data_IF_865145034897
#
_entry.id   IF_865145034897
#
_cell.length_a   1.000
_cell.length_b   1.000
_cell.length_c   1.000
_cell.angle_alpha   90.00
_cell.angle_beta   90.00
_cell.angle_gamma   90.00
#
_symmetry.space_group_name_H-M   'P 1'
#
loop_
_entity.id
_entity.type
_entity.pdbx_description
1 polymer ?
#
# COMPACT_ATOMS: atom_id res chain seq x y z
N UNK A 1 -31.79 8.89 14.08
CA UNK A 1 -31.79 8.76 12.11
C UNK A 1 -32.10 10.56 12.00
N UNK A 2 -32.99 10.97 13.10
CA UNK A 2 -33.65 12.53 12.76
C UNK A 2 -32.73 13.53 13.42
N UNK A 3 -31.21 13.01 14.16
CA UNK A 3 -30.51 13.96 14.61
C UNK A 3 -29.61 14.37 13.68
N UNK A 4 -29.35 12.94 12.62
CA UNK A 4 -27.93 13.18 11.91
C UNK A 4 -28.18 13.97 10.94
N UNK A 5 -29.76 14.23 10.11
CA UNK A 5 -29.90 15.00 9.41
C UNK A 5 -29.62 16.34 9.27
N UNK A 6 -30.51 17.29 10.89
CA UNK A 6 -30.32 18.42 11.66
C UNK A 6 -28.82 19.02 11.57
N UNK A 7 -27.82 18.23 11.69
CA UNK A 7 -26.24 18.20 11.77
C UNK A 7 -25.58 18.86 10.51
N UNK A 8 -26.29 18.19 9.26
CA UNK A 8 -26.42 18.72 8.03
C UNK A 8 -26.36 20.01 7.63
N UNK A 9 -25.09 20.81 6.92
CA UNK A 9 -24.87 22.11 6.58
C UNK A 9 -26.03 22.54 5.72
N UNK A 10 -26.76 23.69 5.36
CA UNK A 10 -27.76 24.14 4.56
C UNK A 10 -27.09 24.42 3.19
N UNK A 11 -27.84 24.51 1.80
CA UNK A 11 -27.53 24.70 0.78
C UNK A 11 -27.32 26.73 0.87
N UNK A 12 -26.41 27.12 0.32
CA UNK A 12 -26.37 28.06 0.18
C UNK A 12 -26.88 28.98 -1.29
N UNK A 13 -28.00 29.60 -0.98
CA UNK A 13 -28.31 30.06 -2.36
C UNK A 13 -27.54 31.21 -3.19
N UNK A 14 -26.42 31.53 -2.99
CA UNK A 14 -25.66 32.25 -3.53
C UNK A 14 -24.60 31.58 -4.27
N UNK A 15 -24.73 30.55 -4.08
CA UNK A 15 -23.65 29.57 -4.71
C UNK A 15 -23.77 29.08 -5.73
N UNK A 16 -22.65 29.78 -6.79
CA UNK A 16 -22.98 29.40 -8.15
C UNK A 16 -23.42 27.18 -8.78
N UNK A 17 -22.99 27.23 -8.15
CA UNK A 17 -23.46 25.49 -8.33
C UNK A 17 -24.34 25.10 -7.94
N UNK A 18 -24.76 24.05 -9.11
CA UNK A 18 -25.86 23.29 -9.05
C UNK A 18 -26.38 22.07 -7.34
N UNK A 19 -27.38 23.07 -6.92
CA UNK A 19 -28.07 22.26 -5.88
C UNK A 19 -27.35 20.45 -5.88
N UNK A 20 -27.48 19.87 -6.42
CA UNK A 20 -26.91 18.54 -6.44
C UNK A 20 -25.03 18.45 -6.23
N UNK A 21 -24.70 19.12 -6.72
CA UNK A 21 -23.00 19.52 -6.29
C UNK A 21 -22.96 19.73 -5.26
N UNK A 22 -23.83 20.90 -4.36
CA UNK A 22 -23.55 21.19 -3.25
C UNK A 22 -23.93 20.19 -1.95
N UNK A 23 -25.27 19.40 -2.19
CA UNK A 23 -25.56 18.45 -1.96
C UNK A 23 -24.52 17.61 -1.55
N UNK A 24 -23.70 17.11 -2.69
CA UNK A 24 -22.49 15.88 -2.84
C UNK A 24 -21.37 16.71 -1.55
N UNK A 25 -21.29 17.97 -2.24
CA UNK A 25 -20.50 18.22 -0.92
C UNK A 25 -20.35 18.32 0.55
N UNK A 26 -21.98 18.71 0.81
CA UNK A 26 -22.36 19.05 1.81
C UNK A 26 -22.16 17.27 2.69
N UNK A 27 -22.49 16.27 1.89
CA UNK A 27 -22.60 14.59 2.52
C UNK A 27 -21.12 14.22 2.09
N UNK A 28 -19.84 14.70 1.22
CA UNK A 28 -18.51 14.27 1.38
C UNK A 28 -18.23 15.15 2.23
N UNK A 29 -18.22 16.09 2.85
CA UNK A 29 -17.66 16.63 3.98
C UNK A 29 -18.09 15.72 5.41
N UNK A 30 -19.51 15.64 5.33
CA UNK A 30 -20.03 14.32 6.43
C UNK A 30 -19.04 13.18 6.61
N UNK A 31 -19.08 12.89 5.42
CA UNK A 31 -18.77 11.44 5.40
C UNK A 31 -16.65 11.64 5.96
N UNK A 32 -16.15 12.11 5.67
CA UNK A 32 -15.18 12.63 5.99
C UNK A 32 -14.72 12.97 6.78
N UNK A 33 -15.06 13.42 7.42
CA UNK A 33 -15.36 13.77 8.93
C UNK A 33 -15.79 12.95 10.06
N UNK A 34 -16.41 11.99 9.65
CA UNK A 34 -16.39 10.96 10.00
C UNK A 34 -17.85 11.04 10.93
N UNK A 35 -18.97 11.91 10.44
CA UNK A 35 -20.38 12.70 10.88
C UNK A 35 -20.99 10.92 10.43
N UNK A 36 -20.90 10.17 8.95
CA UNK A 36 -20.99 9.21 8.85
C UNK A 36 -20.19 8.59 8.76
N UNK A 37 -20.34 6.81 9.38
CA UNK A 37 -19.29 6.07 9.72
C UNK A 37 -18.77 5.04 8.44
N UNK A 38 -17.99 4.47 7.98
CA UNK A 38 -17.34 3.28 7.22
C UNK A 38 -18.32 2.19 7.68
N UNK A 39 -19.45 1.74 6.35
CA UNK A 39 -20.55 1.05 6.39
C UNK A 39 -22.08 1.42 6.81
N UNK A 40 -21.92 2.83 6.93
CA UNK A 40 -23.36 3.13 7.36
C UNK A 40 -24.15 4.02 6.85
N UNK A 41 -25.42 4.07 6.54
CA UNK A 41 -26.51 3.90 5.91
C UNK A 41 -27.00 5.39 6.02
N UNK A 42 -26.23 5.93 4.43
CA UNK A 42 -27.15 7.32 4.24
C UNK A 42 -28.29 7.38 4.34
N UNK A 43 -29.07 9.02 5.01
CA UNK A 43 -30.40 9.16 5.16
C UNK A 43 -30.97 8.79 3.42
N UNK A 44 -32.27 8.49 3.15
CA UNK A 44 -33.08 7.80 1.94
C UNK A 44 -33.02 9.16 1.24
N UNK A 45 -33.12 9.20 -0.21
CA UNK A 45 -33.34 9.91 -1.04
C UNK A 45 -34.27 11.14 -0.80
N UNK A 46 -35.71 10.14 -0.06
CA UNK A 46 -36.98 11.18 0.21
C UNK A 46 -36.37 12.08 1.15
N UNK A 47 -35.75 11.33 2.24
CA UNK A 47 -34.82 12.53 3.56
C UNK A 47 -34.14 13.68 3.21
N UNK A 48 -33.14 13.30 2.12
CA UNK A 48 -32.69 14.41 1.63
C UNK A 48 -33.52 15.54 0.81
N UNK A 49 -34.15 15.10 0.16
CA UNK A 49 -35.23 16.06 -0.84
C UNK A 49 -36.19 16.78 0.16
N UNK A 50 -36.69 16.78 0.93
CA UNK A 50 -37.15 17.08 2.10
C UNK A 50 -36.07 17.58 3.01
N UNK A 51 -35.07 17.79 2.98
CA UNK A 51 -34.10 18.46 4.01
C UNK A 51 -33.95 19.75 3.50
N UNK A 52 -33.60 19.54 2.29
CA UNK A 52 -32.98 20.12 1.18
C UNK A 52 -33.76 21.24 0.36
N UNK A 53 -35.33 20.57 0.63
CA UNK A 53 -36.36 21.41 -0.03
C UNK A 53 -35.77 20.95 -2.07
N UNK A 54 -35.38 20.22 -2.42
CA UNK A 54 -35.19 19.72 -3.88
C UNK A 54 -36.03 18.52 -4.95
N UNK A 55 -36.13 18.32 -5.46
CA UNK A 55 -36.28 17.12 -6.11
C UNK A 55 -35.85 16.08 -6.54
N UNK A 56 -36.28 14.77 -5.77
CA UNK A 56 -35.90 13.39 -5.53
C UNK A 56 -34.61 13.54 -7.03
N UNK A 57 -34.67 13.90 -8.21
CA UNK A 57 -33.36 13.47 -8.92
C UNK A 57 -32.45 14.30 -8.68
N UNK A 58 -32.33 15.63 -8.12
CA UNK A 58 -30.88 16.31 -7.84
C UNK A 58 -30.39 15.58 -6.57
N UNK A 59 -31.14 14.83 -5.66
CA UNK A 59 -30.49 14.09 -4.83
C UNK A 59 -29.63 12.99 -5.16
N UNK A 60 -30.94 12.32 -6.16
CA UNK A 60 -30.32 11.12 -7.10
C UNK A 60 -29.03 11.51 -7.59
N UNK A 61 -28.65 12.67 -8.55
CA UNK A 61 -27.42 13.25 -9.58
C UNK A 61 -26.28 13.57 -8.10
N UNK A 62 -26.62 14.10 -6.99
CA UNK A 62 -25.61 14.27 -5.60
C UNK A 62 -24.95 12.54 -5.46
N UNK A 63 -25.71 11.83 -5.22
CA UNK A 63 -25.45 10.48 -4.42
C UNK A 63 -24.98 9.63 -6.23
N UNK A 64 -24.76 10.20 -6.85
CA UNK A 64 -24.22 9.59 -8.17
C UNK A 64 -22.36 10.55 -8.52
N UNK A 65 -22.64 11.31 -8.00
CA UNK A 65 -21.28 12.49 -7.99
C UNK A 65 -20.65 11.35 -6.64
N UNK A 66 -21.25 11.37 -5.57
CA UNK A 66 -20.49 9.94 -4.54
C UNK A 66 -20.17 9.04 -4.60
N UNK A 67 -21.27 8.47 -5.61
CA UNK A 67 -20.31 7.31 -5.74
C UNK A 67 -19.44 6.93 -6.88
N UNK A 68 -19.83 7.84 -8.13
CA UNK A 68 -18.44 7.64 -9.26
C UNK A 68 -16.91 8.36 -8.49
N UNK A 69 -17.46 9.18 -7.22
CA UNK A 69 -16.01 9.08 -6.27
C UNK A 69 -15.51 8.22 -5.22
N UNK A 70 -16.59 7.05 -5.82
CA UNK A 70 -16.29 5.84 -4.94
C UNK A 70 -16.57 6.14 -3.48
N UNK A 71 -16.84 7.14 -2.44
CA UNK A 71 -17.06 7.48 -1.49
C UNK A 71 -18.95 6.76 -0.85
N UNK A 72 -19.22 6.54 -1.36
CA UNK A 72 -20.64 5.22 -1.54
C UNK A 72 -20.71 3.93 -2.39
N UNK A 73 -21.57 3.22 -1.64
CA UNK A 73 -22.30 2.18 -2.46
C UNK A 73 -23.84 2.08 -2.49
N UNK A 74 -24.26 1.95 -3.39
CA UNK A 74 -25.61 1.72 -4.03
C UNK A 74 -26.12 0.78 -3.61
N UNK A 75 -26.63 -0.07 -2.85
CA UNK A 75 -27.93 -1.91 -2.78
C UNK A 75 -28.44 -1.33 -3.58
N UNK A 76 -29.46 -2.05 -4.37
CA UNK A 76 -30.79 -2.32 -4.72
C UNK A 76 -31.70 -3.10 -3.51
N UNK A 77 -32.73 -1.61 -2.97
CA UNK A 77 -34.09 -2.01 -2.18
C UNK A 77 -33.29 -1.47 -0.98
N UNK A 78 -31.79 -1.10 -0.65
CA UNK A 78 -31.30 -0.88 0.50
C UNK A 78 -31.09 0.38 1.04
N UNK A 79 -30.92 1.45 -0.16
CA UNK A 79 -30.22 2.40 0.00
C UNK A 79 -29.04 2.99 -0.49
N UNK A 80 -28.24 4.02 0.02
CA UNK A 80 -26.83 4.13 0.01
C UNK A 80 -26.21 3.90 1.20
N UNK A 81 -24.68 3.52 1.04
CA UNK A 81 -24.25 3.39 2.38
C UNK A 81 -22.93 3.46 1.73
N UNK A 82 -22.31 4.56 2.82
CA UNK A 82 -20.65 5.01 2.83
C UNK A 82 -20.16 3.62 2.65
N UNK A 83 -18.78 4.13 1.94
CA UNK A 83 -18.23 2.85 1.68
C UNK A 83 -17.31 2.49 2.95
N UNK A 84 -17.78 1.60 3.18
CA UNK A 84 -16.80 0.91 4.54
C UNK A 84 -14.82 1.29 3.41
N UNK A 85 -14.61 2.18 3.70
CA UNK A 85 -13.06 2.31 3.19
C UNK A 85 -12.46 1.59 3.47
N UNK A 86 -12.17 0.70 2.46
CA UNK A 86 -11.08 0.33 1.54
C UNK A 86 -10.25 1.50 1.50
N UNK A 87 -9.33 1.77 2.64
CA UNK A 87 -8.55 2.99 2.98
C UNK A 87 -8.22 3.38 1.43
N UNK A 88 -8.13 4.69 0.87
CA UNK A 88 -7.32 4.93 0.07
C UNK A 88 -6.08 4.10 -0.44
N UNK A 89 -5.50 3.33 -1.13
CA UNK A 89 -4.17 2.96 -0.94
C UNK A 89 -3.39 3.69 -0.39
N UNK A 90 -3.05 3.59 1.47
CA UNK A 90 -2.50 4.10 2.02
C UNK A 90 -0.75 4.07 1.48
N UNK A 91 -0.41 5.92 1.35
CA UNK A 91 0.81 5.55 0.60
C UNK A 91 1.77 5.41 1.51
N UNK A 92 2.65 4.47 1.47
CA UNK A 92 3.49 3.62 2.14
C UNK A 92 4.87 4.45 2.59
N UNK A 93 5.03 5.49 2.45
CA UNK A 93 5.80 6.51 2.57
C UNK A 93 5.35 7.53 3.69
N UNK A 94 4.59 7.95 3.85
CA UNK A 94 4.52 8.56 5.37
C UNK A 94 4.46 7.66 6.33
N UNK A 95 3.95 6.22 6.46
CA UNK A 95 4.31 5.46 7.36
C UNK A 95 6.09 4.73 7.47
N UNK A 96 6.62 4.53 6.83
CA UNK A 96 7.97 4.36 6.43
C UNK A 96 8.79 5.28 7.61
N UNK A 97 8.30 6.61 6.79
CA UNK A 97 8.74 7.91 7.90
C UNK A 97 8.65 7.83 9.28
N UNK A 98 7.07 7.30 9.69
CA UNK A 98 6.60 7.26 10.95
C UNK A 98 7.70 6.37 11.76
N UNK A 99 7.96 5.57 11.12
CA UNK A 99 8.35 3.89 10.97
C UNK A 99 9.83 4.62 12.13
N UNK A 100 10.47 5.54 11.29
CA UNK A 100 11.87 6.06 11.27
C UNK A 100 11.92 7.47 12.17
N UNK A 101 10.66 7.44 12.62
CA UNK A 101 10.46 8.48 14.57
C UNK A 101 11.16 7.33 15.59
N UNK A 102 11.07 6.34 15.85
CA UNK A 102 10.88 5.53 17.08
C UNK A 102 12.63 5.12 17.07
N UNK A 103 12.42 4.98 18.57
CA UNK A 103 14.32 4.34 18.49
C UNK A 103 14.93 3.35 18.22
N UNK A 104 13.98 2.47 17.70
CA UNK A 104 14.75 0.89 17.04
C UNK A 104 13.65 0.81 15.73
N UNK A 105 14.05 0.89 14.77
CA UNK A 105 13.66 0.79 13.40
C UNK A 105 13.90 -0.48 12.73
N UNK A 106 12.75 -1.48 12.43
CA UNK A 106 13.00 -2.68 12.03
C UNK A 106 11.74 -2.38 10.55
N UNK A 107 12.43 -2.79 9.29
CA UNK A 107 11.69 -2.75 8.01
C UNK A 107 11.70 -4.24 7.56
N UNK A 108 10.76 -4.98 6.95
CA UNK A 108 10.60 -6.35 6.67
C UNK A 108 10.38 -5.99 5.20
N UNK A 109 10.83 -6.75 4.32
CA UNK A 109 10.56 -6.51 3.14
C UNK A 109 10.28 -8.20 2.17
N UNK A 110 9.12 -8.34 2.05
CA UNK A 110 9.09 -9.59 0.74
C UNK A 110 8.28 -9.23 -0.11
N UNK A 111 9.03 -9.75 -1.47
CA UNK A 111 8.67 -8.97 -2.81
C UNK A 111 9.40 -9.28 -3.96
N UNK A 112 9.38 -8.68 -5.13
CA UNK A 112 10.43 -9.02 -6.00
C UNK A 112 11.33 -8.32 -6.50
N UNK A 113 11.60 -7.09 -6.01
CA UNK A 113 12.80 -6.54 -6.68
C UNK A 113 13.15 -5.31 -5.78
N UNK A 114 12.87 -5.44 -4.86
CA UNK A 114 13.33 -4.05 -3.27
C UNK A 114 13.01 -2.59 -4.32
N UNK A 115 12.50 -2.49 -5.17
CA UNK A 115 12.91 -1.25 -6.12
C UNK A 115 11.62 -0.29 -5.13
N UNK A 116 10.57 -0.02 -4.93
CA UNK A 116 10.33 0.88 -4.40
C UNK A 116 10.17 0.88 -2.44
N UNK A 117 11.17 -0.15 -1.94
CA UNK A 117 11.28 -0.22 -0.79
C UNK A 117 12.68 0.21 -0.97
N UNK A 118 13.65 0.62 -1.51
CA UNK A 118 14.78 1.57 -1.78
C UNK A 118 14.05 3.27 -1.81
N UNK A 119 13.05 3.52 -2.77
CA UNK A 119 12.15 4.13 -3.33
C UNK A 119 11.68 5.10 -1.78
N UNK A 120 11.62 4.51 -0.87
CA UNK A 120 10.89 4.79 0.13
C UNK A 120 11.70 5.33 1.38
N UNK A 121 13.02 4.19 1.14
CA UNK A 121 13.67 4.47 2.68
C UNK A 121 14.91 5.77 2.33
N UNK A 122 14.98 6.28 1.22
CA UNK A 122 15.63 7.39 0.96
C UNK A 122 15.84 8.56 1.65
N UNK A 123 14.60 8.95 2.01
CA UNK A 123 13.89 10.14 2.59
C UNK A 123 14.31 10.00 4.07
N UNK A 124 14.01 8.44 4.82
CA UNK A 124 14.58 8.59 5.88
C UNK A 124 15.90 8.25 6.51
N UNK A 125 16.65 7.97 5.47
CA UNK A 125 18.13 7.95 5.56
C UNK A 125 18.56 9.17 5.80
N UNK A 126 18.52 9.95 4.64
CA UNK A 126 18.92 11.42 4.39
C UNK A 126 18.45 12.37 5.32
N UNK A 127 17.20 12.00 5.94
CA UNK A 127 16.67 12.57 7.60
C UNK A 127 17.91 11.82 8.38
N UNK A 128 18.23 10.85 8.38
CA UNK A 128 19.29 11.02 9.47
C UNK A 128 20.76 11.29 9.50
N UNK A 129 21.24 10.95 8.05
CA UNK A 129 22.26 11.89 7.59
C UNK A 129 22.30 13.61 8.31
N UNK A 130 20.83 14.25 7.79
CA UNK A 130 20.94 15.79 8.26
C UNK A 130 20.88 15.96 9.99
N UNK A 131 20.70 14.92 10.74
CA UNK A 131 20.38 14.53 12.16
C UNK A 131 19.50 15.16 12.44
N UNK A 132 18.61 14.91 11.49
CA UNK A 132 16.57 15.37 11.53
C UNK A 132 16.07 13.67 12.44
N UNK A 133 16.73 12.46 12.37
CA UNK A 133 16.32 11.07 13.33
C UNK A 133 17.30 10.56 13.34
N UNK A 134 17.31 10.18 14.57
CA UNK A 134 18.29 10.03 15.62
C UNK A 134 17.83 8.23 16.36
N UNK A 135 17.97 7.22 15.69
CA UNK A 135 17.49 5.81 15.88
C UNK A 135 18.56 5.33 16.47
N UNK A 136 18.13 5.07 17.52
CA UNK A 136 19.13 3.63 17.73
C UNK A 136 20.04 2.30 17.54
N UNK A 137 18.75 1.54 16.69
CA UNK A 137 18.74 0.91 15.83
C UNK A 137 18.25 0.80 14.89
N UNK A 138 18.82 0.66 13.01
CA UNK A 138 18.20 0.38 11.80
C UNK A 138 18.63 -1.34 11.71
N UNK A 139 17.15 -1.87 11.46
CA UNK A 139 17.30 -3.12 10.81
C UNK A 139 16.93 -3.35 9.66
N UNK A 140 16.85 -3.82 8.27
CA UNK A 140 16.48 -3.85 6.88
C UNK A 140 16.55 -5.13 7.07
N UNK A 141 15.40 -6.28 6.95
CA UNK A 141 15.23 -7.88 6.33
C UNK A 141 14.88 -7.56 5.16
N UNK A 142 15.00 -8.19 3.55
CA UNK A 142 14.77 -7.87 2.50
C UNK A 142 14.49 -9.65 2.19
N UNK A 143 13.92 -9.92 1.37
CA UNK A 143 12.94 -11.42 1.07
C UNK A 143 12.88 -11.17 -0.37
N UNK A 144 13.65 -11.85 -1.32
CA UNK A 144 13.44 -12.10 -2.67
C UNK A 144 13.50 -13.29 -3.08
N UNK A 145 12.56 -13.52 -4.37
CA UNK A 145 13.19 -14.69 -5.42
C UNK A 145 14.36 -14.46 -5.64
N UNK A 146 15.28 -16.24 -5.74
CA UNK A 146 16.28 -16.38 -6.57
C UNK A 146 16.35 -16.04 -7.93
N UNK A 147 17.10 -15.33 -8.09
CA UNK A 147 16.75 -15.22 -9.87
C UNK A 147 18.02 -15.98 -10.66
N UNK A 148 19.05 -16.59 -9.74
CA UNK A 148 20.58 -17.56 -10.11
C UNK A 148 19.70 -18.77 -10.57
N UNK A 149 18.44 -19.34 -9.96
CA UNK A 149 17.85 -20.47 -10.04
C UNK A 149 16.80 -20.33 -11.19
N UNK A 150 16.13 -21.33 -12.25
CA UNK A 150 14.65 -20.93 -12.61
C UNK A 150 13.90 -20.76 -12.33
N UNK A 151 13.01 -19.69 -12.91
CA UNK A 151 11.82 -18.66 -12.21
C UNK A 151 10.28 -18.82 -13.12
N UNK A 152 9.49 -19.06 -12.37
CA UNK A 152 7.84 -19.50 -13.12
C UNK A 152 7.81 -17.89 -13.12
N UNK A 153 8.21 -16.99 -12.46
CA UNK A 153 7.82 -15.55 -12.99
C UNK A 153 8.98 -14.45 -12.34
N UNK A 154 9.44 -13.60 -13.85
CA UNK A 154 8.67 -13.60 -14.93
C UNK A 154 9.13 -14.50 -16.00
N UNK A 155 8.84 -14.55 -17.12
CA UNK A 155 8.58 -15.82 -18.08
C UNK A 155 8.59 -15.46 -19.21
N UNK A 156 8.88 -15.59 -20.29
CA UNK A 156 8.32 -15.68 -21.79
C UNK A 156 7.00 -15.94 -22.00
N UNK A 157 6.53 -14.65 -22.82
CA UNK A 157 5.00 -15.18 -22.91
C UNK A 157 4.12 -16.03 -23.83
N UNK A 158 5.25 -16.16 -25.21
CA UNK A 158 5.26 -17.46 -26.00
C UNK A 158 4.73 -19.11 -25.31
N UNK A 159 6.00 -19.10 -24.55
CA UNK A 159 5.96 -20.29 -23.85
C UNK A 159 5.78 -20.54 -22.74
N UNK A 160 5.39 -19.66 -21.91
CA UNK A 160 5.83 -19.74 -20.12
C UNK A 160 6.57 -19.97 -19.67
N UNK A 161 7.77 -20.36 -20.10
CA UNK A 161 8.98 -21.07 -19.64
C UNK A 161 9.67 -20.15 -19.15
N UNK A 162 10.32 -20.48 -18.05
CA UNK A 162 11.81 -19.77 -17.62
C UNK A 162 13.05 -19.34 -18.85
N UNK A 163 13.32 -18.11 -18.74
CA UNK A 163 13.99 -17.32 -19.71
C UNK A 163 15.65 -17.19 -18.89
N UNK A 164 16.93 -17.31 -19.61
CA UNK A 164 18.14 -16.85 -18.93
C UNK A 164 18.34 -15.27 -18.97
N UNK A 165 18.16 -14.99 -19.65
CA UNK A 165 17.99 -13.27 -20.23
C UNK A 165 16.87 -12.24 -19.34
N UNK A 166 15.59 -13.32 -19.24
CA UNK A 166 14.94 -12.80 -18.59
C UNK A 166 14.99 -12.18 -16.88
N UNK A 167 15.86 -13.67 -16.54
CA UNK A 167 16.27 -13.05 -14.96
C UNK A 167 17.53 -12.59 -14.55
N UNK A 168 18.28 -13.07 -15.94
CA UNK A 168 19.20 -11.93 -15.80
C UNK A 168 18.86 -10.03 -15.84
N UNK A 169 17.76 -10.06 -16.74
CA UNK A 169 17.39 -8.65 -16.38
C UNK A 169 16.56 -7.96 -14.68
N UNK A 170 15.83 -9.34 -14.15
CA UNK A 170 15.27 -9.17 -13.13
C UNK A 170 16.41 -8.95 -12.29
N UNK A 171 17.73 -9.85 -12.09
CA UNK A 171 18.74 -9.60 -11.51
C UNK A 171 19.40 -8.10 -11.35
N UNK A 172 19.45 -7.95 -12.54
CA UNK A 172 20.14 -6.54 -12.60
C UNK A 172 19.23 -5.10 -11.81
N UNK A 173 18.48 -5.53 -11.87
CA UNK A 173 16.82 -4.75 -11.66
C UNK A 173 17.30 -5.12 -9.61
N UNK A 174 17.06 -6.05 -9.20
CA UNK A 174 17.00 -6.50 -7.80
C UNK A 174 18.33 -6.13 -7.40
N UNK A 175 19.50 -6.67 -7.67
CA UNK A 175 20.85 -5.91 -6.87
C UNK A 175 20.67 -4.38 -7.23
N UNK A 176 20.86 -3.62 -8.41
CA UNK A 176 20.76 -2.37 -8.01
C UNK A 176 20.10 -1.60 -6.60
N UNK A 177 18.78 -2.37 -6.50
CA UNK A 177 17.88 -1.70 -5.15
C UNK A 177 18.62 -2.36 -4.33
N UNK A 178 18.99 -3.82 -4.31
CA UNK A 178 19.82 -3.95 -2.85
C UNK A 178 21.01 -3.37 -2.10
N UNK A 179 21.80 -3.51 -3.14
CA UNK A 179 22.98 -2.98 -2.95
C UNK A 179 23.06 -1.56 -2.53
N UNK A 180 22.10 -0.71 -3.09
CA UNK A 180 21.69 0.76 -2.24
C UNK A 180 21.15 0.18 -1.45
N UNK A 181 20.44 -0.17 -0.88
CA UNK A 181 19.51 0.01 0.42
C UNK A 181 21.10 -0.84 1.79
N UNK A 182 21.56 -1.85 1.20
CA UNK A 182 22.62 -2.53 2.27
C UNK A 182 23.28 -1.70 2.02
N UNK A 183 24.01 -0.91 1.05
CA UNK A 183 25.24 0.38 1.38
C UNK A 183 24.75 1.58 2.10
N UNK A 184 23.67 1.73 1.33
CA UNK A 184 22.86 3.04 2.51
C UNK A 184 22.78 3.26 4.12
N UNK A 185 21.97 1.60 4.33
CA UNK A 185 22.23 1.33 5.85
C UNK A 185 23.27 0.90 6.54
N UNK A 186 24.55 0.65 6.14
CA UNK A 186 26.07 0.18 6.69
C UNK A 186 26.43 1.72 6.98
N UNK A 187 26.32 2.26 5.70
CA UNK A 187 27.27 3.64 6.05
C UNK A 187 26.73 4.68 7.02
N UNK A 188 25.54 4.30 7.82
CA UNK A 188 24.83 5.09 9.21
C UNK A 188 25.86 4.72 10.26
N UNK A 189 25.81 3.77 10.12
CA UNK A 189 26.81 2.64 10.99
C UNK A 189 28.05 3.17 11.08
N UNK A 190 28.53 2.98 9.92
CA UNK A 190 30.20 3.48 9.60
C UNK A 190 30.37 4.87 9.91
N UNK A 191 29.26 6.08 10.00
CA UNK A 191 29.63 6.91 10.14
C UNK A 191 29.13 7.26 11.61
N UNK A 192 28.80 6.31 12.34
CA UNK A 192 28.25 6.75 13.72
C UNK A 192 27.16 6.90 13.57
N UNK A 193 26.27 7.59 12.94
CA UNK A 193 24.80 8.19 13.28
C UNK A 193 23.67 6.90 13.72
N UNK A 194 24.33 6.12 13.59
CA UNK A 194 23.43 5.01 13.89
C UNK A 194 24.11 3.88 14.83
N UNK A 195 24.01 3.21 16.18
CA UNK A 195 24.80 2.64 16.66
C UNK A 195 24.47 0.76 16.28
N UNK A 196 23.51 0.37 16.17
CA UNK A 196 23.35 -0.87 15.08
C UNK A 196 22.34 -0.37 13.89
N UNK A 197 23.52 -1.00 13.21
CA UNK A 197 22.63 -0.26 11.16
C UNK A 197 23.06 -1.57 10.56
N UNK A 198 21.92 -2.48 10.23
CA UNK A 198 21.93 -3.51 9.85
C UNK A 198 20.67 -3.81 8.75
N UNK A 199 21.30 -4.42 7.20
CA UNK A 199 20.67 -4.80 6.24
C UNK A 199 21.24 -5.97 5.49
N UNK A 200 20.16 -6.57 5.71
CA UNK A 200 19.93 -8.18 5.61
C UNK A 200 19.51 -8.79 3.58
N UNK A 201 20.19 -9.10 2.87
CA UNK A 201 19.18 -9.83 1.95
C UNK A 201 19.29 -11.41 1.86
N UNK A 202 18.06 -12.03 2.17
CA UNK A 202 17.72 -13.52 1.49
C UNK A 202 16.82 -13.64 0.36
N UNK A 203 16.97 -14.88 -0.36
CA UNK A 203 16.72 -15.30 -1.39
C UNK A 203 15.79 -16.79 -1.48
N UNK A 204 14.75 -16.49 -1.98
CA UNK A 204 14.29 -17.88 -2.41
C UNK A 204 13.53 -18.34 -3.54
N UNK A 205 13.30 -19.73 -3.92
CA UNK A 205 12.49 -20.24 -4.71
C UNK A 205 10.98 -20.06 -5.31
N UNK A 206 10.42 -19.51 -4.14
CA UNK A 206 8.93 -19.28 -4.21
C UNK A 206 8.05 -18.02 -5.54
N UNK A 207 7.75 -18.36 -6.34
CA UNK A 207 7.02 -17.00 -7.15
C UNK A 207 6.88 -15.86 -6.77
N UNK A 208 7.62 -14.47 -7.26
CA UNK A 208 6.63 -13.44 -6.34
C UNK A 208 5.31 -13.05 -7.04
N UNK A 209 4.86 -13.47 -6.15
CA UNK A 209 2.94 -13.31 -6.47
C UNK A 209 2.29 -11.80 -5.85
N UNK A 210 2.83 -10.99 -4.39
CA UNK A 210 2.59 -10.43 -3.83
C UNK A 210 3.82 -9.61 -3.19
N UNK A 211 3.68 -8.28 -2.93
CA UNK A 211 4.68 -7.78 -1.88
C UNK A 211 3.92 -7.60 -0.33
N UNK A 212 5.02 -7.50 0.67
CA UNK A 212 4.74 -7.53 1.98
C UNK A 212 5.78 -6.54 2.58
N UNK A 213 5.63 -5.19 3.75
CA UNK A 213 6.12 -4.47 3.93
C UNK A 213 5.56 -4.83 5.56
N UNK A 214 6.25 -4.77 6.17
CA UNK A 214 6.50 -5.00 7.98
C UNK A 214 6.82 -4.04 8.59
N UNK A 215 6.77 -3.12 9.11
CA UNK A 215 7.06 -1.69 9.71
C UNK A 215 7.30 -1.82 11.27
N UNK A 216 7.98 -1.83 12.15
CA UNK A 216 8.42 -1.94 13.47
C UNK A 216 7.57 -3.14 13.97
N UNK A 217 7.05 -4.10 13.35
CA UNK A 217 6.07 -5.29 14.04
C UNK A 217 5.06 -5.07 14.37
N UNK A 218 4.53 -3.57 13.82
CA UNK A 218 3.14 -2.95 14.19
C UNK A 218 2.79 -2.70 13.12
N UNK A 219 3.08 -2.74 12.04
CA UNK A 219 2.08 -2.31 10.74
C UNK A 219 2.52 -3.29 9.90
N UNK A 220 1.68 -3.91 9.17
CA UNK A 220 1.71 -4.55 7.78
C UNK A 220 1.59 -3.72 6.29
N UNK A 221 1.88 -4.19 4.93
CA UNK A 221 1.37 -3.45 3.98
C UNK A 221 1.38 -4.61 3.15
N UNK A 222 0.35 -5.09 2.50
CA UNK A 222 0.22 -5.88 1.76
C UNK A 222 -0.38 -6.06 0.40
N UNK A 223 0.11 -5.98 -0.90
CA UNK A 223 -0.20 -6.10 -2.36
C UNK A 223 -0.03 -7.13 -3.23
N UNK A 224 -0.93 -7.24 -3.80
CA UNK A 224 -0.78 -8.49 -4.73
C UNK A 224 -0.21 -8.00 -6.42
N UNK A 225 0.60 -8.61 -6.98
CA UNK A 225 1.46 -8.27 -8.29
C UNK A 225 0.55 -8.72 -9.11
N UNK A 226 -0.27 -8.01 -9.80
CA UNK A 226 -1.07 -8.10 -11.70
C UNK A 226 0.73 -8.25 -12.46
N UNK A 227 0.29 -9.82 -12.69
CA UNK A 227 0.69 -10.10 -13.45
C UNK A 227 0.31 -10.07 -15.11
N UNK A 228 1.54 -8.71 -15.91
CA UNK A 228 1.47 -8.44 -16.98
C UNK A 228 2.22 -8.51 -17.91
N UNK A 229 1.50 -8.87 -19.80
CA UNK A 229 2.54 -9.23 -20.98
C UNK A 229 2.77 -7.71 -20.95
N UNK A 230 4.01 -7.84 -21.25
CA UNK A 230 5.44 -6.64 -21.96
C UNK A 230 5.55 -6.86 -23.07
N UNK A 231 6.97 -5.72 -23.66
CA UNK A 231 7.73 -6.11 -24.37
C UNK A 231 8.97 -5.49 -23.59
N UNK A 232 10.10 -6.29 -23.42
CA UNK A 232 11.28 -5.86 -22.64
C UNK A 232 12.38 -6.01 -23.81
N UNK A 233 13.28 -5.51 -23.64
CA UNK A 233 14.62 -5.56 -24.35
C UNK A 233 15.48 -6.74 -23.58
N UNK A 234 15.63 -7.83 -24.44
CA UNK A 234 16.90 -9.09 -23.62
C UNK A 234 18.07 -9.39 -24.89
N UNK A 235 18.95 -9.00 -24.42
CA UNK A 235 20.21 -8.96 -25.25
C UNK A 235 19.94 -8.10 -26.84
N UNK A 236 19.49 -7.25 -26.50
CA UNK A 236 19.12 -6.19 -27.53
C UNK A 236 17.58 -6.74 -28.47
N UNK A 237 17.25 -7.46 -28.31
CA UNK A 237 15.99 -8.05 -28.89
C UNK A 237 14.81 -7.47 -27.95
N UNK A 238 13.71 -7.32 -29.00
CA UNK A 238 12.19 -7.02 -28.14
C UNK A 238 11.84 -8.48 -28.10
N UNK A 239 11.16 -8.79 -26.59
CA UNK A 239 10.66 -9.87 -26.33
C UNK A 239 9.50 -9.89 -25.28
N UNK A 240 8.52 -10.14 -25.64
CA UNK A 240 7.29 -10.55 -24.67
C UNK A 240 7.32 -11.75 -23.55
N UNK A 241 6.87 -11.03 -22.53
CA UNK A 241 6.99 -11.46 -21.39
C UNK A 241 5.96 -10.97 -20.16
N UNK A 242 5.97 -12.46 -19.62
CA UNK A 242 4.72 -12.27 -18.07
C UNK A 242 5.96 -11.81 -17.34
N UNK A 243 5.42 -10.64 -16.63
CA UNK A 243 6.27 -9.64 -15.33
C UNK A 243 5.19 -9.34 -14.26
N UNK A 244 5.70 -9.74 -13.07
CA UNK A 244 5.01 -9.14 -12.19
C UNK A 244 4.86 -7.56 -11.99
N UNK A 245 3.97 -7.14 -11.93
CA UNK A 245 4.45 -5.37 -12.11
C UNK A 245 4.35 -4.88 -10.18
N UNK A 246 5.13 -5.07 -10.21
CA UNK A 246 5.18 -4.27 -8.28
C UNK A 246 4.74 -2.57 -8.23
N UNK A 247 4.70 -1.97 -9.34
CA UNK A 247 4.44 -0.39 -9.38
C UNK A 247 3.21 -0.29 -9.49
N UNK A 248 2.29 -0.71 -9.64
CA UNK A 248 0.36 -0.90 -10.12
C UNK A 248 -0.27 -1.75 -9.10
N UNK A 249 0.56 -2.13 -8.33
CA UNK A 249 0.31 -2.96 -6.60
C UNK A 249 -0.65 -2.14 -5.86
N UNK A 250 -2.17 -2.03 -5.58
CA UNK A 250 -2.37 -1.30 -4.65
C UNK A 250 -1.97 -2.55 -2.93
N UNK A 251 -1.50 -1.61 -2.05
CA UNK A 251 -1.44 -2.03 -1.25
C UNK A 251 -2.46 -2.08 -0.12
N UNK A 252 -3.06 -2.57 0.57
CA UNK A 252 -3.70 -2.93 1.59
C UNK A 252 -2.85 -2.59 3.04
N UNK A 253 -3.80 -1.79 3.86
CA UNK A 253 -2.64 -1.90 5.50
C UNK A 253 -3.42 -2.36 6.43
N UNK A 254 -2.84 -2.47 7.70
CA UNK A 254 -3.67 -3.22 8.44
C UNK A 254 -2.28 -2.60 10.13
N UNK A 255 -2.86 -2.56 10.37
CA UNK A 255 -2.02 -2.46 12.27
C UNK A 255 -2.23 -2.47 13.35
N UNK A 256 -1.65 -2.75 14.45
CA UNK A 256 -1.65 -3.35 15.95
C UNK A 256 -2.91 -2.39 16.47
N UNK A 257 -3.80 -2.93 16.81
CA UNK A 257 -4.91 -2.29 17.94
C UNK A 257 -4.65 -2.70 19.31
N UNK A 258 -5.23 -1.50 20.12
CA UNK A 258 -5.65 -2.34 21.64
C UNK A 258 -6.51 -3.87 22.14
N UNK A 259 -6.75 -4.47 21.16
CA UNK A 259 -7.86 -5.49 20.47
C UNK A 259 -6.83 -6.54 20.05
N UNK A 260 -5.73 -7.13 20.64
CA UNK A 260 -5.00 -8.11 20.13
C UNK A 260 -5.85 -9.15 18.94
N UNK A 261 -6.98 -9.69 19.71
CA UNK A 261 -7.97 -10.35 18.89
C UNK A 261 -8.68 -9.74 17.65
N UNK A 262 -8.34 -8.36 17.30
CA UNK A 262 -9.06 -7.38 16.34
C UNK A 262 -7.85 -8.42 14.58
N UNK A 263 -9.00 -8.49 13.75
CA UNK A 263 -8.69 -9.29 12.45
C UNK A 263 -7.13 -8.45 11.89
N UNK A 264 -7.10 -7.17 12.03
CA UNK A 264 -5.48 -5.79 11.91
C UNK A 264 -4.76 -6.75 12.85
N UNK A 265 -4.79 -6.70 14.08
CA UNK A 265 -4.32 -7.21 14.82
C UNK A 265 -3.35 -8.99 14.11
N UNK A 266 -4.23 -10.06 14.16
CA UNK A 266 -3.94 -10.77 13.94
C UNK A 266 -3.45 -10.81 12.25
N UNK A 267 -3.83 -10.03 11.72
CA UNK A 267 -3.01 -10.25 10.38
C UNK A 267 -1.93 -9.83 10.26
N UNK A 268 -1.49 -8.71 11.38
CA UNK A 268 -0.08 -8.35 11.33
C UNK A 268 1.14 -9.43 11.61
N UNK A 269 0.62 -10.34 13.03
CA UNK A 269 0.84 -11.43 13.92
C UNK A 269 1.30 -12.20 12.90
N UNK A 270 0.42 -12.72 11.74
CA UNK A 270 0.26 -13.68 10.86
C UNK A 270 1.60 -13.74 9.91
N UNK A 271 1.48 -11.95 9.31
CA UNK A 271 2.25 -11.17 7.99
C UNK A 271 3.87 -11.97 8.39
N UNK A 272 4.10 -11.46 10.10
CA UNK A 272 5.58 -11.56 10.87
C UNK A 272 5.72 -13.27 10.87
N UNK A 273 4.88 -13.63 11.30
CA UNK A 273 4.96 -15.49 11.38
C UNK A 273 5.55 -16.07 10.39
N UNK A 274 4.52 -15.49 9.05
CA UNK A 274 5.02 -16.14 7.62
C UNK A 274 6.63 -15.26 7.52
N UNK A 275 6.49 -14.19 7.79
CA UNK A 275 8.27 -14.01 7.39
C UNK A 275 8.84 -14.32 7.90
N UNK A 276 9.36 -14.81 8.96
CA UNK A 276 10.10 -15.20 9.96
C UNK A 276 10.61 -16.83 9.59
N UNK A 277 9.14 -17.36 9.48
CA UNK A 277 9.35 -18.55 8.62
C UNK A 277 9.94 -18.90 7.06
N UNK A 278 10.16 -18.06 6.48
CA UNK A 278 10.71 -18.32 5.30
C UNK A 278 11.68 -17.54 5.20
N UNK A 279 12.17 -16.68 6.10
CA UNK A 279 14.13 -16.25 6.47
C UNK A 279 14.45 -17.24 7.03
N UNK A 280 13.49 -18.50 8.08
CA UNK A 280 14.87 -19.23 8.94
C UNK A 280 14.81 -20.62 8.21
N UNK A 281 14.18 -21.04 7.44
CA UNK A 281 13.82 -21.69 6.84
C UNK A 281 14.30 -22.40 5.67
N UNK A 282 13.53 -21.88 4.28
CA UNK A 282 14.02 -22.03 3.04
C UNK A 282 14.64 -20.88 2.17
N UNK A 283 14.99 -19.82 2.91
CA UNK A 283 15.70 -18.33 2.32
C UNK A 283 16.90 -18.75 2.61
N UNK A 284 18.13 -18.50 1.89
CA UNK A 284 19.42 -18.51 1.51
C UNK A 284 19.97 -17.00 1.84
N UNK A 285 21.18 -16.84 1.96
CA UNK A 285 21.78 -15.31 1.55
C UNK A 285 21.85 -15.32 0.39
N UNK A 286 21.71 -13.81 0.03
CA UNK A 286 21.55 -13.65 -1.37
C UNK A 286 23.74 -13.24 -1.73
N UNK A 287 23.89 -14.30 -2.64
CA UNK A 287 24.97 -13.99 -3.01
C UNK A 287 25.05 -13.20 -4.53
N UNK A 288 25.21 -11.79 -4.56
CA UNK A 288 25.36 -11.30 -5.94
C UNK A 288 26.45 -11.63 -6.77
#
# INVERSE_FOLDING_TARGET
MTSELENLAGLDPDDPRPPSQQIANVLRAAIRTRKFEPGERLPSQNDLAERYNVARETVKTALRILRDERLIVTRQGSGAFVRAQTERPVGLRPHVEAAFERAHVTIEFAGFSGETLHGVLTEPLDKIRAGLLTPESVTVRILLPDTGEPMALPCLAETQADDPGVRERAERITRRHTDAIVEAVRELGDLGLVKDAVAEVRVHRAAPLFKLYILNGEEAFFGFYPVVEHTVMIKGQPTAIYDPMGKDAILFHRAVSDDEASDASQYVDQARTWFDSMWSTIAHDYTP
#
